data_IF_473282990981
#
_entry.id   IF_473282990981
#
_cell.length_a   1.000
_cell.length_b   1.000
_cell.length_c   1.000
_cell.angle_alpha   90.00
_cell.angle_beta   90.00
_cell.angle_gamma   90.00
#
_symmetry.space_group_name_H-M   'P 1'
#
loop_
_entity.id
_entity.type
_entity.pdbx_description
1 polymer ?
#
# COMPACT_ATOMS: atom_id res chain seq x y z
N UNK A 1 -9.96 3.32 -11.67
CA UNK A 1 -8.60 2.57 -11.85
C UNK A 1 -8.83 1.32 -12.18
N UNK A 2 -8.41 1.00 -13.18
CA UNK A 2 -8.92 -0.39 -13.68
C UNK A 2 -8.04 -1.44 -13.04
N UNK A 3 -7.03 -1.50 -13.90
CA UNK A 3 -5.83 -2.17 -13.49
C UNK A 3 -4.92 -1.66 -13.18
N UNK A 4 -4.02 -2.23 -11.71
CA UNK A 4 -3.01 -1.70 -10.92
C UNK A 4 -2.42 -3.14 -10.33
N UNK A 5 -1.54 -3.04 -10.25
CA UNK A 5 -0.20 -4.47 -9.71
C UNK A 5 -0.38 -3.91 -7.89
N UNK A 6 -0.71 -4.81 -7.37
CA UNK A 6 -0.38 -4.57 -5.92
C UNK A 6 0.96 -4.54 -5.36
N UNK A 7 0.75 -3.51 -4.36
CA UNK A 7 2.13 -2.76 -4.07
C UNK A 7 2.55 -1.48 -5.10
N UNK A 8 1.63 -1.24 -6.32
CA UNK A 8 1.93 -0.20 -6.84
C UNK A 8 1.56 1.27 -6.26
N UNK A 9 2.37 2.12 -5.89
CA UNK A 9 2.16 3.36 -5.35
C UNK A 9 2.23 4.74 -6.09
N UNK A 10 1.02 4.93 -6.05
CA UNK A 10 1.16 6.54 -6.86
C UNK A 10 0.42 7.60 -5.98
N UNK A 11 0.76 8.71 -6.54
CA UNK A 11 0.41 10.52 -5.97
C UNK A 11 -0.91 11.03 -6.44
N UNK A 12 -1.91 11.13 -5.80
CA UNK A 12 -2.97 11.36 -5.88
C UNK A 12 -3.47 12.88 -5.12
N UNK A 13 -4.46 13.54 -5.90
CA UNK A 13 -4.99 15.12 -5.33
C UNK A 13 -6.07 15.11 -4.59
N UNK A 14 -7.15 13.73 -4.95
CA UNK A 14 -7.70 13.82 -3.81
C UNK A 14 -7.86 13.26 -2.32
N UNK A 15 -8.43 13.89 -1.67
CA UNK A 15 -8.12 12.67 -0.45
C UNK A 15 -8.89 11.97 0.52
N UNK A 16 -9.42 10.86 -0.36
CA UNK A 16 -10.05 9.81 0.20
C UNK A 16 -9.03 8.31 -0.56
N UNK A 17 -9.44 7.24 -0.08
CA UNK A 17 -8.99 5.75 0.12
C UNK A 17 -9.65 5.25 -1.11
N UNK A 18 -9.42 5.11 -2.20
CA UNK A 18 -10.19 4.34 -3.38
C UNK A 18 -10.57 2.76 -3.05
N UNK A 19 -11.19 2.24 -3.30
CA UNK A 19 -11.40 1.12 -3.08
C UNK A 19 -10.05 0.22 -3.45
N UNK A 20 -9.46 -0.70 -2.64
CA UNK A 20 -8.33 -1.63 -2.85
C UNK A 20 -7.01 -0.85 -3.19
N UNK A 21 -7.04 0.24 -2.10
CA UNK A 21 -5.81 0.79 -2.07
C UNK A 21 -5.82 1.74 -0.84
N UNK A 22 -4.71 2.52 -0.19
CA UNK A 22 -4.69 2.93 1.24
C UNK A 22 -3.62 3.73 1.27
N UNK A 23 -3.94 4.85 1.84
CA UNK A 23 -2.98 5.87 2.07
C UNK A 23 -1.51 5.48 2.53
N UNK A 24 -0.10 5.54 2.39
CA UNK A 24 1.08 5.69 2.24
C UNK A 24 1.35 5.93 3.62
N UNK A 25 0.97 6.47 4.78
CA UNK A 25 0.94 6.92 5.96
C UNK A 25 1.85 6.58 7.15
N UNK A 26 2.01 5.18 7.07
CA UNK A 26 2.54 4.11 8.01
C UNK A 26 1.80 3.69 8.39
N UNK A 27 0.56 3.12 8.24
CA UNK A 27 -0.59 2.77 9.39
C UNK A 27 -0.31 1.28 9.29
N UNK A 28 -0.60 0.14 10.34
CA UNK A 28 -0.56 -1.11 10.40
C UNK A 28 -1.94 -1.26 9.80
N UNK A 29 -1.60 -2.79 9.08
CA UNK A 29 -2.88 -3.65 8.33
C UNK A 29 -2.32 -5.10 8.97
N UNK A 30 -3.54 -5.73 8.38
CA UNK A 30 -3.89 -6.95 9.26
C UNK A 30 -2.96 -8.10 7.95
N UNK A 31 -2.08 -8.86 8.39
CA UNK A 31 -1.57 -9.72 7.19
C UNK A 31 -2.52 -10.41 6.83
N UNK A 32 -3.46 -10.99 7.54
CA UNK A 32 -4.32 -12.06 7.19
C UNK A 32 -5.72 -11.46 6.02
N UNK A 33 -5.66 -10.12 5.78
CA UNK A 33 -6.36 -9.70 5.09
C UNK A 33 -5.78 -8.65 4.01
N UNK A 34 -4.54 -9.04 4.00
CA UNK A 34 -3.45 -8.23 3.18
C UNK A 34 -2.53 -9.38 2.73
N UNK A 35 -2.67 -10.36 2.25
CA UNK A 35 -1.72 -11.76 2.22
C UNK A 35 -0.57 -11.40 1.13
N UNK A 36 -0.99 -11.05 0.12
CA UNK A 36 -0.62 -11.28 -1.59
C UNK A 36 0.49 -9.87 -1.17
N UNK A 37 -0.08 -8.64 -0.31
CA UNK A 37 0.53 -7.25 -0.34
C UNK A 37 1.92 -7.57 0.78
N UNK A 38 1.62 -8.63 2.39
CA UNK A 38 2.60 -9.16 2.73
C UNK A 38 3.50 -9.39 2.22
N UNK A 39 3.45 -10.26 0.92
CA UNK A 39 3.97 -11.45 0.11
C UNK A 39 5.19 -10.71 -0.36
N UNK A 40 4.28 -9.71 -0.85
CA UNK A 40 5.47 -8.47 -1.44
C UNK A 40 6.61 -7.25 -0.59
N UNK A 41 5.52 -6.71 0.16
CA UNK A 41 6.69 -5.97 0.89
C UNK A 41 6.89 -6.48 2.24
N UNK A 42 6.66 -7.68 2.99
CA UNK A 42 6.96 -7.89 4.18
C UNK A 42 7.07 -7.19 5.28
N UNK A 43 7.80 -7.12 6.03
CA UNK A 43 7.97 -5.86 7.60
C UNK A 43 8.97 -5.11 7.18
N UNK A 44 8.91 -4.35 5.58
CA UNK A 44 10.01 -3.85 5.80
C UNK A 44 9.85 -2.45 6.27
N UNK A 45 8.90 -1.82 6.53
CA UNK A 45 8.34 -0.61 6.79
C UNK A 45 8.17 -0.70 8.27
N UNK A 46 8.06 -1.88 8.80
CA UNK A 46 7.48 -2.60 10.10
C UNK A 46 6.48 -3.90 10.17
N UNK A 47 6.38 -3.89 11.47
CA UNK A 47 5.60 -5.00 11.97
C UNK A 47 6.55 -5.88 12.96
N UNK A 48 5.22 -6.68 13.20
CA UNK A 48 5.27 -8.04 14.02
C UNK A 48 5.58 -9.20 12.89
N UNK A 49 5.27 -9.42 11.61
CA UNK A 49 5.42 -10.47 11.42
C UNK A 49 4.98 -11.61 11.38
N UNK A 50 3.72 -11.42 12.39
CA UNK A 50 2.65 -12.94 12.16
C UNK A 50 1.15 -12.35 12.59
N UNK A 51 0.56 -10.95 13.03
CA UNK A 51 -0.54 -10.53 12.60
C UNK A 51 -0.32 -9.01 11.71
N UNK A 52 0.28 -8.06 12.05
CA UNK A 52 0.54 -7.03 10.99
C UNK A 52 1.41 -6.54 10.49
N UNK A 53 1.46 -5.60 9.67
CA UNK A 53 2.97 -5.22 8.88
C UNK A 53 2.12 -3.32 8.76
N UNK A 54 3.22 -3.06 8.52
CA UNK A 54 2.94 -1.04 8.18
C UNK A 54 3.26 -1.00 6.81
N UNK A 55 2.28 -0.10 6.67
CA UNK A 55 2.62 0.02 4.99
C UNK A 55 3.61 1.50 4.84
N UNK A 56 4.37 1.65 3.71
CA UNK A 56 5.24 2.59 3.48
C UNK A 56 4.77 3.97 4.07
N UNK A 57 5.59 4.75 4.58
CA UNK A 57 4.90 6.10 5.57
C UNK A 57 5.48 7.52 4.59
N UNK A 58 5.67 7.66 3.19
CA UNK A 58 6.01 8.44 2.36
C UNK A 58 5.22 10.21 2.30
N UNK A 59 5.90 11.06 2.45
CA UNK A 59 5.80 12.41 2.93
C UNK A 59 5.31 12.75 1.47
N UNK A 60 4.28 13.77 1.40
CA UNK A 60 3.79 14.34 -0.01
C UNK A 60 4.71 15.40 -0.16
N UNK A 61 4.58 15.52 -1.24
CA UNK A 61 5.77 16.49 -2.31
C UNK A 61 5.16 17.50 -2.15
N UNK A 62 3.71 17.90 -2.18
CA UNK A 62 3.23 19.32 -2.07
C UNK A 62 2.00 19.20 -1.05
N UNK A 63 1.32 20.34 -1.13
CA UNK A 63 0.03 20.29 0.00
C UNK A 63 -1.01 19.50 -1.40
N UNK A 64 -1.55 19.39 -0.62
CA UNK A 64 -3.07 18.60 -1.20
C UNK A 64 -2.70 17.50 -2.31
N UNK A 65 -1.51 16.75 -2.29
CA UNK A 65 -0.96 15.59 -2.46
C UNK A 65 -1.03 14.43 -1.48
N UNK A 66 -1.04 13.31 -1.95
CA UNK A 66 -0.42 12.14 -0.89
C UNK A 66 -0.44 10.37 -2.25
N UNK A 67 0.19 10.36 -1.27
CA UNK A 67 0.88 8.45 -1.79
C UNK A 67 -0.04 7.80 -1.53
N UNK A 68 -0.48 6.90 -2.58
CA UNK A 68 -1.71 5.47 -2.31
C UNK A 68 -1.27 4.43 -2.80
N UNK A 69 -1.09 3.37 -2.12
CA UNK A 69 -0.54 2.05 -2.78
C UNK A 69 -1.99 1.05 -2.76
N UNK A 70 -1.66 0.54 -3.75
CA UNK A 70 -2.53 -0.36 -4.20
C UNK A 70 -2.34 -2.37 -3.22
N UNK A 71 -3.18 -2.44 -2.44
CA UNK A 71 -3.54 -3.01 -1.63
C UNK A 71 -4.60 -4.82 -2.12
N UNK A 72 -4.95 -4.95 -3.21
CA UNK A 72 -5.85 -5.14 -4.14
C UNK A 72 -5.68 -4.95 -5.35
N UNK A 73 -5.12 -5.85 -6.31
CA UNK A 73 -5.34 -5.77 -7.49
C UNK A 73 -4.45 -7.22 -8.45
N UNK A 74 -3.60 -6.64 -9.52
CA UNK A 74 -2.89 -7.92 -10.21
C UNK A 74 -1.43 -7.93 -9.42
N UNK A 75 -1.32 -9.66 -9.21
CA UNK A 75 0.45 -9.50 -9.24
C UNK A 75 1.53 -9.58 -9.91
N UNK A 76 2.28 -8.48 -9.35
CA UNK A 76 3.53 -8.06 -10.20
C UNK A 76 4.24 -9.50 -10.83
N UNK A 77 4.57 -9.60 -12.14
CA UNK A 77 5.03 -10.83 -12.60
C UNK A 77 6.84 -10.40 -12.32
N UNK A 78 7.63 -11.64 -12.52
CA UNK A 78 9.18 -10.87 -12.25
C UNK A 78 9.45 -11.38 -13.93
N UNK A 79 10.24 -10.37 -14.62
CA UNK A 79 10.98 -10.56 -15.69
C UNK A 79 12.07 -12.80 -15.68
#
# INVERSE_FOLDING_TARGET
MDEAFIGEIILVGFSYDPINWAACDGRKVNIRDNNALYALLGCTFGGDGSTYFQLPKLEAPAKGLHYIICTQGLWPSRP
#
